data_IF_237351619323
#
_entry.id   IF_237351619323
#
_cell.length_a   1.000
_cell.length_b   1.000
_cell.length_c   1.000
_cell.angle_alpha   90.00
_cell.angle_beta   90.00
_cell.angle_gamma   90.00
#
_symmetry.space_group_name_H-M   'P 1'
#
loop_
_entity.id
_entity.type
_entity.pdbx_description
1 polymer ?
#
# COMPACT_ATOMS: atom_id res chain seq x y z
N UNK A 1 -17.67 -13.78 38.96
CA UNK A 1 -16.76 -13.31 39.84
C UNK A 1 -15.01 -13.74 39.69
N UNK A 2 -14.55 -13.04 38.86
CA UNK A 2 -13.13 -12.92 38.54
C UNK A 2 -12.99 -12.30 36.87
N UNK A 3 -13.16 -10.95 36.94
CA UNK A 3 -12.47 -9.98 36.16
C UNK A 3 -11.87 -8.75 36.96
N UNK A 4 -10.73 -8.80 37.51
CA UNK A 4 -9.60 -7.80 38.09
C UNK A 4 -8.12 -8.67 38.07
N UNK A 5 -7.91 -7.60 37.49
CA UNK A 5 -6.45 -7.71 37.32
C UNK A 5 -5.94 -7.35 36.29
N UNK A 6 -5.87 -6.70 35.57
CA UNK A 6 -3.98 -6.05 34.49
C UNK A 6 -4.16 -4.39 34.47
N UNK A 7 -4.69 -3.66 35.34
CA UNK A 7 -4.45 -1.98 35.22
C UNK A 7 -3.29 -1.92 35.84
N UNK A 8 -1.79 -2.12 35.26
CA UNK A 8 -0.80 -1.55 35.31
C UNK A 8 -0.28 -0.31 34.65
N UNK A 9 -0.53 1.14 35.47
CA UNK A 9 0.03 2.34 34.87
C UNK A 9 0.62 2.34 33.43
N UNK A 10 -0.41 2.69 31.97
CA UNK A 10 0.63 3.69 31.48
C UNK A 10 0.18 5.06 31.25
N UNK A 11 1.09 5.98 32.09
CA UNK A 11 1.09 7.31 31.58
C UNK A 11 0.61 7.93 30.95
N UNK A 12 -0.65 8.03 30.51
CA UNK A 12 -1.34 9.08 29.53
C UNK A 12 -1.13 10.03 30.18
N UNK A 13 -0.10 11.13 29.55
CA UNK A 13 -0.32 12.60 29.60
C UNK A 13 -1.58 13.17 28.78
N UNK A 14 -2.58 13.08 29.65
CA UNK A 14 -4.05 13.08 28.96
C UNK A 14 -3.84 14.67 29.08
N UNK A 15 -4.55 15.68 28.36
CA UNK A 15 -4.89 17.33 28.91
C UNK A 15 -6.17 16.73 28.46
N UNK A 16 -7.32 16.53 29.81
CA UNK A 16 -8.55 16.46 29.54
C UNK A 16 -8.81 18.02 29.95
N UNK A 17 -9.77 18.96 28.60
CA UNK A 17 -11.23 19.55 29.07
C UNK A 17 -12.08 18.59 29.56
N UNK A 18 -12.52 18.80 30.62
CA UNK A 18 -13.20 18.04 31.09
C UNK A 18 -15.07 18.19 30.19
N UNK A 19 -15.33 17.95 29.64
CA UNK A 19 -17.00 17.31 29.19
C UNK A 19 -16.91 17.12 27.44
N UNK A 20 -15.98 16.27 27.10
CA UNK A 20 -15.99 15.54 25.52
C UNK A 20 -15.44 14.65 25.71
N UNK A 21 -15.82 13.29 25.29
CA UNK A 21 -15.22 11.97 24.40
C UNK A 21 -14.39 12.06 23.80
N UNK A 22 -14.16 13.20 23.27
CA UNK A 22 -12.87 13.24 22.27
C UNK A 22 -11.59 12.88 22.77
N UNK A 23 -10.51 12.34 22.05
CA UNK A 23 -9.49 12.17 22.50
C UNK A 23 -8.45 12.71 21.52
N UNK A 24 -7.82 14.31 22.18
CA UNK A 24 -6.76 14.76 21.66
C UNK A 24 -5.53 14.24 21.36
N UNK A 25 -4.84 14.25 20.33
CA UNK A 25 -3.53 13.82 20.00
C UNK A 25 -2.33 14.86 19.87
N UNK A 26 -1.35 14.65 20.17
CA UNK A 26 -0.41 15.81 19.72
C UNK A 26 0.63 15.62 19.01
N UNK A 27 0.73 16.06 17.78
CA UNK A 27 1.93 16.10 16.53
C UNK A 27 2.77 16.29 16.86
N UNK A 28 3.83 15.24 17.60
CA UNK A 28 5.48 15.78 17.52
C UNK A 28 5.67 16.61 16.35
N UNK A 29 7.02 17.24 16.68
CA UNK A 29 7.43 18.06 15.23
C UNK A 29 8.33 17.42 14.25
N UNK A 30 8.70 16.47 14.42
CA UNK A 30 8.74 15.48 13.61
C UNK A 30 8.14 14.45 12.95
N UNK A 31 6.82 14.34 13.35
CA UNK A 31 5.70 14.08 12.66
C UNK A 31 5.40 15.14 12.06
N UNK A 32 5.32 16.25 11.86
CA UNK A 32 4.32 17.61 11.26
C UNK A 32 5.81 17.91 10.25
N UNK A 33 6.80 17.92 10.21
CA UNK A 33 7.88 17.48 9.69
C UNK A 33 7.98 16.10 8.18
N UNK A 34 7.65 15.29 8.57
CA UNK A 34 7.41 13.89 7.64
C UNK A 34 6.11 13.86 6.73
N UNK A 35 4.85 14.85 7.87
CA UNK A 35 3.70 14.76 6.76
C UNK A 35 3.76 16.46 6.23
N UNK A 36 4.62 17.01 6.12
CA UNK A 36 5.26 17.93 4.77
C UNK A 36 6.10 17.52 3.63
N UNK A 37 6.53 16.62 4.37
CA UNK A 37 7.31 15.62 3.08
C UNK A 37 6.95 15.22 2.20
N UNK A 38 6.35 14.34 2.72
CA UNK A 38 5.20 13.48 2.24
C UNK A 38 4.19 14.11 1.21
N UNK A 39 3.59 15.50 1.43
CA UNK A 39 2.62 16.01 0.91
C UNK A 39 3.47 17.33 -0.52
N UNK A 40 4.88 17.50 -0.34
CA UNK A 40 5.51 18.01 -1.04
C UNK A 40 5.39 17.75 -2.77
N UNK A 41 5.74 16.27 -3.28
CA UNK A 41 5.43 15.84 -4.20
C UNK A 41 4.01 15.80 -5.42
N UNK A 42 3.22 16.32 -4.35
CA UNK A 42 1.75 16.04 -5.05
C UNK A 42 1.45 17.43 -5.79
N UNK A 43 1.13 16.96 -7.14
CA UNK A 43 1.29 18.78 -8.44
C UNK A 43 0.06 19.61 -7.97
N UNK A 44 -1.46 19.34 -7.34
CA UNK A 44 -2.31 20.20 -6.95
C UNK A 44 -2.43 20.72 -5.36
N UNK A 45 -2.79 21.81 -5.22
CA UNK A 45 -3.08 22.31 -3.89
C UNK A 45 -3.96 21.62 -3.16
N UNK A 46 -4.68 21.45 -3.89
CA UNK A 46 -6.33 20.27 -3.14
C UNK A 46 -5.72 18.70 -2.77
N UNK A 47 -4.81 18.30 -3.08
CA UNK A 47 -3.92 16.86 -2.85
C UNK A 47 -3.00 17.18 -1.80
N UNK A 48 -2.17 18.21 -1.90
CA UNK A 48 -0.69 18.76 -1.02
C UNK A 48 -1.83 18.62 0.33
N UNK A 49 -2.55 19.66 0.64
CA UNK A 49 -3.70 20.05 1.58
C UNK A 49 -4.08 18.46 2.03
N UNK A 50 -4.53 17.85 1.34
CA UNK A 50 -5.17 16.46 1.75
C UNK A 50 -4.36 15.42 2.36
N UNK A 51 -2.86 15.63 1.98
CA UNK A 51 -2.07 15.33 2.21
C UNK A 51 -1.34 15.43 3.43
N UNK A 52 -1.37 16.49 3.66
CA UNK A 52 -0.61 17.38 4.76
C UNK A 52 -1.45 16.81 5.92
N UNK A 53 -2.76 17.05 5.79
CA UNK A 53 -3.74 16.83 6.77
C UNK A 53 -3.69 15.17 7.06
N UNK A 54 -3.86 14.26 5.92
CA UNK A 54 -3.63 12.45 6.01
C UNK A 54 -2.36 12.65 6.59
N UNK A 55 -1.36 12.88 6.46
CA UNK A 55 -0.07 13.15 7.04
C UNK A 55 0.06 13.54 8.79
N UNK A 56 -0.88 14.48 9.07
CA UNK A 56 -0.47 14.83 10.88
C UNK A 56 -1.73 13.66 11.70
N UNK A 57 -2.76 13.72 10.74
CA UNK A 57 -3.78 12.29 11.41
C UNK A 57 -2.83 10.70 11.64
N UNK A 58 -1.94 10.56 10.30
CA UNK A 58 -1.59 9.18 10.52
C UNK A 58 -0.29 9.52 11.74
N UNK A 59 0.50 10.63 11.46
CA UNK A 59 1.25 10.51 12.51
C UNK A 59 0.61 10.71 14.10
N UNK A 60 -0.05 11.13 14.22
CA UNK A 60 -0.66 11.23 15.83
C UNK A 60 -1.36 10.24 16.02
N UNK A 61 -2.29 9.37 15.26
CA UNK A 61 -3.24 7.85 15.06
C UNK A 61 -1.53 6.85 15.14
N UNK A 62 -0.75 6.31 14.84
CA UNK A 62 0.41 5.84 15.06
C UNK A 62 0.40 5.73 16.17
N UNK A 63 1.27 6.63 16.58
CA UNK A 63 2.02 6.85 17.79
C UNK A 63 0.67 6.88 19.36
N UNK A 64 -0.33 7.06 18.90
CA UNK A 64 -1.45 6.74 20.28
C UNK A 64 -1.85 4.91 20.08
N UNK A 65 -1.98 4.44 19.03
CA UNK A 65 -1.56 2.85 18.38
C UNK A 65 -0.69 2.35 19.22
N UNK A 66 0.58 3.13 19.09
CA UNK A 66 1.62 2.08 19.51
C UNK A 66 1.54 2.07 20.84
N UNK A 67 1.07 3.41 21.76
CA UNK A 67 0.73 3.52 23.30
C UNK A 67 0.19 2.29 23.69
N UNK A 68 -1.02 2.01 23.02
CA UNK A 68 -1.73 1.12 23.17
C UNK A 68 -1.45 0.27 23.00
N UNK A 69 -0.23 -0.35 22.32
CA UNK A 69 0.32 -1.98 22.45
C UNK A 69 -0.20 -2.36 20.97
N UNK A 70 -0.82 -1.57 20.26
CA UNK A 70 -1.28 -2.01 18.46
C UNK A 70 -0.27 -1.85 17.77
N UNK A 71 0.04 -2.77 16.98
CA UNK A 71 1.28 -2.66 15.98
C UNK A 71 0.76 -2.40 14.59
N UNK A 72 0.45 -1.19 14.40
CA UNK A 72 -0.09 -0.73 13.40
C UNK A 72 1.15 0.00 12.36
N UNK A 73 0.64 -0.55 10.80
CA UNK A 73 1.24 0.05 9.85
C UNK A 73 0.65 0.71 8.88
N UNK A 74 1.17 1.66 7.58
CA UNK A 74 0.48 2.12 6.71
C UNK A 74 0.12 1.23 6.01
N UNK A 75 -1.06 1.26 5.48
CA UNK A 75 -1.33 0.33 4.28
C UNK A 75 -1.08 0.58 2.92
N UNK A 76 -1.06 0.40 1.85
CA UNK A 76 -0.43 -0.96 1.68
C UNK A 76 0.86 -1.02 2.35
N UNK A 77 1.82 0.25 2.02
CA UNK A 77 2.94 1.13 2.56
C UNK A 77 3.18 2.49 2.23
N UNK A 78 3.88 3.40 2.93
CA UNK A 78 4.53 4.61 2.63
C UNK A 78 4.45 5.20 1.31
N UNK A 79 5.14 4.21 0.83
CA UNK A 79 5.61 4.79 -0.43
C UNK A 79 4.41 4.62 -1.73
N UNK A 80 2.92 3.89 -1.32
CA UNK A 80 2.27 4.29 -1.90
C UNK A 80 0.91 5.04 -1.46
N UNK A 81 1.58 5.81 -0.37
CA UNK A 81 0.62 7.24 0.25
C UNK A 81 0.22 8.11 -1.05
N UNK A 82 1.34 8.65 -1.40
CA UNK A 82 0.94 10.15 -2.72
C UNK A 82 0.10 9.53 -3.64
N UNK A 83 0.12 8.29 -3.94
CA UNK A 83 -0.79 7.37 -5.56
C UNK A 83 -2.21 7.68 -4.79
N UNK A 84 -2.62 7.48 -3.65
CA UNK A 84 -4.05 7.55 -2.69
C UNK A 84 -4.00 9.01 -2.82
N UNK A 85 -3.77 9.51 -2.07
CA UNK A 85 -4.00 10.59 -1.88
C UNK A 85 -3.88 12.06 -2.74
N UNK A 86 -3.33 11.50 -3.81
CA UNK A 86 -3.65 12.52 -5.31
C UNK A 86 -4.92 12.54 -5.38
N UNK A 87 -5.78 11.23 -4.94
CA UNK A 87 -7.40 11.02 -5.33
C UNK A 87 -8.47 11.37 -4.26
N UNK A 88 -8.31 10.81 -3.29
CA UNK A 88 -9.11 10.55 -1.96
C UNK A 88 -8.50 10.81 -0.92
N UNK A 89 -9.19 11.37 0.16
CA UNK A 89 -9.21 11.62 1.63
C UNK A 89 -9.03 10.42 2.30
N UNK A 90 -8.68 10.35 3.37
CA UNK A 90 -8.06 9.07 4.11
C UNK A 90 -6.43 8.44 4.13
N UNK A 91 -6.10 7.65 5.26
CA UNK A 91 -4.88 6.84 5.38
C UNK A 91 -5.30 5.37 6.27
N UNK A 92 -4.97 4.45 5.08
CA UNK A 92 -5.31 3.07 5.81
C UNK A 92 -4.45 2.86 6.79
N UNK A 93 -4.45 2.07 7.61
CA UNK A 93 -3.44 1.34 8.38
C UNK A 93 -3.90 -0.11 8.96
N UNK A 94 -2.97 -1.17 8.50
CA UNK A 94 -3.22 -2.65 8.78
C UNK A 94 -2.69 -2.61 10.58
N UNK A 95 -3.69 -3.47 11.13
CA UNK A 95 -3.69 -3.50 12.52
C UNK A 95 -3.66 -5.35 12.81
N UNK A 96 -2.84 -6.21 12.48
CA UNK A 96 -3.15 -7.53 12.11
C UNK A 96 -3.91 -7.77 10.81
N UNK A 97 -4.33 -8.67 11.16
CA UNK A 97 -5.47 -8.65 9.68
C UNK A 97 -6.73 -8.11 9.72
N UNK A 98 -6.58 -6.63 10.66
CA UNK A 98 -7.96 -5.56 10.68
C UNK A 98 -7.73 -4.70 9.81
N UNK A 99 -8.14 -3.61 8.84
CA UNK A 99 -7.77 -2.19 8.55
C UNK A 99 -8.41 -1.24 9.32
N UNK A 100 -7.92 0.02 9.20
CA UNK A 100 -8.73 1.12 9.60
C UNK A 100 -8.21 1.85 9.07
N UNK A 101 -9.14 2.93 8.10
CA UNK A 101 -9.37 4.32 7.61
C UNK A 101 -9.06 4.91 8.48
N UNK A 102 -7.97 6.29 8.37
CA UNK A 102 -8.18 7.53 9.43
C UNK A 102 -8.55 8.17 8.25
N UNK A 103 -9.77 8.95 8.71
CA UNK A 103 -10.44 10.09 7.71
C UNK A 103 -10.02 11.47 8.46
N UNK A 104 -9.28 12.28 7.79
CA UNK A 104 -8.72 13.46 8.37
C UNK A 104 -9.83 14.56 7.43
N UNK A 105 -10.16 15.28 8.57
CA UNK A 105 -11.03 16.60 8.39
C UNK A 105 -10.00 17.87 8.46
N UNK A 106 -10.07 19.16 8.29
CA UNK A 106 -9.43 20.25 8.68
C UNK A 106 -10.64 21.00 9.84
N UNK A 107 -10.05 21.54 11.29
CA UNK A 107 -11.32 22.19 11.79
C UNK A 107 -11.34 23.28 11.20
N UNK A 108 -12.92 24.14 11.96
CA UNK A 108 -13.82 23.52 12.68
C UNK A 108 -14.50 22.64 12.44
N UNK A 109 -14.75 21.67 13.28
CA UNK A 109 -15.84 20.46 13.10
C UNK A 109 -17.00 20.45 12.53
N UNK A 110 -16.85 19.17 11.31
CA UNK A 110 -17.96 19.00 10.86
C UNK A 110 -18.79 18.01 11.67
N UNK A 111 -20.17 18.49 11.73
CA UNK A 111 -20.99 17.20 12.51
C UNK A 111 -21.05 15.70 12.37
N UNK A 112 -20.20 15.75 11.05
CA UNK A 112 -20.59 14.51 9.90
C UNK A 112 -18.80 13.94 9.63
N UNK A 113 -19.18 12.75 9.66
CA UNK A 113 -17.98 12.09 8.69
C UNK A 113 -18.65 11.61 7.28
N UNK A 114 -17.44 12.07 6.79
CA UNK A 114 -17.96 11.90 5.09
C UNK A 114 -16.71 10.73 4.54
N UNK A 115 -17.11 9.34 3.87
CA UNK A 115 -15.85 9.06 3.42
C UNK A 115 -15.80 8.60 1.82
N UNK A 116 -15.36 9.09 1.26
CA UNK A 116 -14.98 8.43 -0.08
C UNK A 116 -15.74 7.12 -0.56
N UNK A 117 -16.51 7.02 -1.67
CA UNK A 117 -17.09 5.77 -2.31
C UNK A 117 -15.53 5.00 -2.08
N UNK A 118 -14.33 5.01 -2.59
CA UNK A 118 -13.66 4.30 -2.92
C UNK A 118 -12.79 3.61 -1.63
N UNK A 119 -13.13 4.43 -0.96
CA UNK A 119 -12.41 3.46 0.44
C UNK A 119 -14.00 2.03 1.41
N UNK A 120 -14.99 2.82 0.28
CA UNK A 120 -16.17 1.88 0.82
C UNK A 120 -16.21 0.96 0.06
N UNK A 121 -16.57 0.80 -1.31
CA UNK A 121 -17.20 0.68 -2.44
C UNK A 121 -16.06 -0.42 -3.00
N UNK A 122 -14.21 -0.12 -2.67
CA UNK A 122 -13.35 -0.76 -3.93
C UNK A 122 -13.04 -1.94 -2.73
N UNK A 123 -13.53 -3.21 -2.98
CA UNK A 123 -13.23 -4.34 -2.02
C UNK A 123 -11.48 -4.67 -1.66
N UNK A 124 -10.88 -4.33 -2.09
CA UNK A 124 -9.57 -4.53 -1.83
C UNK A 124 -9.11 -3.18 -0.95
N UNK A 125 -9.43 -2.06 -0.74
CA UNK A 125 -9.76 -0.97 -0.03
C UNK A 125 -10.28 -1.01 1.35
N UNK A 126 -11.63 -1.34 0.93
CA UNK A 126 -12.57 -1.24 2.31
C UNK A 126 -11.83 -1.68 3.62
N UNK A 127 -12.20 -0.79 4.55
CA UNK A 127 -11.39 -1.46 6.05
C UNK A 127 -12.50 -1.60 6.52
N UNK A 128 -11.94 -1.96 7.56
CA UNK A 128 -12.86 -2.53 8.84
C UNK A 128 -13.65 -1.40 9.66
N UNK A 129 -13.07 -1.00 10.50
CA UNK A 129 -13.06 0.64 10.63
C UNK A 129 -12.88 1.47 10.29
N UNK A 130 -13.25 2.94 10.29
CA UNK A 130 -13.43 4.09 9.88
C UNK A 130 -13.53 5.31 11.12
N UNK A 131 -12.33 5.70 11.18
CA UNK A 131 -11.69 6.94 12.43
C UNK A 131 -11.78 8.28 11.99
N UNK A 132 -12.89 8.92 12.60
CA UNK A 132 -13.28 10.34 12.22
C UNK A 132 -12.16 10.89 12.76
N UNK A 133 -11.24 11.68 12.46
CA UNK A 133 -10.31 12.48 12.64
C UNK A 133 -10.33 13.76 12.66
N UNK A 134 -10.08 15.23 13.35
CA UNK A 134 -10.02 16.48 12.49
C UNK A 134 -8.74 16.97 13.45
N UNK A 135 -7.81 18.03 12.16
CA UNK A 135 -6.92 18.07 12.40
C UNK A 135 -6.92 19.54 12.38
N UNK A 136 -6.13 20.33 13.37
CA UNK A 136 -5.81 21.40 13.73
C UNK A 136 -4.66 22.17 13.46
N UNK A 137 -3.71 21.88 12.50
CA UNK A 137 -2.52 22.41 11.84
C UNK A 137 -1.48 23.26 12.39
N UNK A 138 -2.49 24.46 12.74
CA UNK A 138 -1.69 25.31 13.22
C UNK A 138 -1.36 25.24 15.08
N UNK A 139 -2.37 24.06 15.40
CA UNK A 139 -1.81 23.89 16.66
C UNK A 139 -0.91 22.49 17.13
N UNK A 140 -1.18 21.32 15.56
CA UNK A 140 -0.21 19.98 15.72
C UNK A 140 -0.67 19.14 16.40
N UNK A 141 -2.16 19.56 16.36
CA UNK A 141 -3.12 18.26 16.99
C UNK A 141 -4.43 17.70 16.23
N UNK A 142 -4.58 16.54 16.78
CA UNK A 142 -5.55 15.82 16.16
C UNK A 142 -6.77 15.37 17.15
N UNK A 143 -7.65 16.06 16.74
CA UNK A 143 -8.94 15.30 17.79
C UNK A 143 -9.49 14.05 17.02
N UNK A 144 -9.94 12.80 17.72
CA UNK A 144 -10.40 11.71 17.45
C UNK A 144 -11.78 11.95 17.85
N UNK A 145 -12.77 12.10 17.37
CA UNK A 145 -13.94 12.06 17.63
C UNK A 145 -15.23 11.22 17.54
N UNK A 146 -15.00 10.21 16.53
CA UNK A 146 -15.71 8.81 16.31
C UNK A 146 -15.21 7.46 15.62
N UNK A 147 -15.33 6.57 15.58
CA UNK A 147 -15.56 5.68 14.80
C UNK A 147 -16.84 4.95 14.79
N UNK A 148 -16.26 3.73 13.17
CA UNK A 148 -17.48 3.20 13.06
C UNK A 148 -16.76 1.56 12.32
N UNK A 149 -17.90 0.51 12.40
CA UNK A 149 -17.59 -0.05 11.26
C UNK A 149 -17.63 -0.42 10.54
N UNK A 150 -17.33 -0.87 8.74
CA UNK A 150 -17.90 -0.88 7.55
C UNK A 150 -19.10 -1.14 7.61
N UNK A 151 -19.43 -2.14 7.84
CA UNK A 151 -20.57 -2.75 8.03
C UNK A 151 -22.05 -1.50 8.26
N UNK A 152 -21.46 -1.28 9.38
CA UNK A 152 -22.77 -0.21 9.89
C UNK A 152 -22.61 0.77 9.22
N UNK A 153 -21.17 1.53 8.86
CA UNK A 153 -21.45 2.65 7.96
C UNK A 153 -22.41 2.46 6.23
N UNK A 154 -22.22 1.02 5.88
CA UNK A 154 -23.38 1.29 4.87
C UNK A 154 -24.77 0.56 4.82
N UNK A 155 -24.99 1.04 6.70
CA UNK A 155 -26.00 0.89 7.19
C UNK A 155 -27.00 1.95 6.99
N UNK A 156 -26.40 2.86 7.87
CA UNK A 156 -26.60 3.94 8.07
C UNK A 156 -26.26 5.48 7.57
N UNK A 157 -24.81 5.10 6.70
CA UNK A 157 -24.66 6.49 5.94
C UNK A 157 -25.39 6.80 5.05
N UNK A 158 -25.81 8.33 4.38
CA UNK A 158 -26.28 8.43 3.39
C UNK A 158 -25.24 8.58 2.30
N UNK A 159 -25.41 8.17 1.14
CA UNK A 159 -24.42 8.34 -0.24
C UNK A 159 -24.92 9.54 -0.94
N UNK A 160 -24.02 10.73 -0.46
CA UNK A 160 -24.06 11.69 -1.33
C UNK A 160 -23.24 11.20 -2.98
N UNK A 161 -24.20 11.47 -3.90
CA UNK A 161 -23.89 11.22 -5.59
C UNK A 161 -22.98 12.06 -6.43
N UNK A 162 -23.29 13.11 -5.42
CA UNK A 162 -22.90 14.75 -6.16
C UNK A 162 -21.19 14.61 -5.70
N UNK A 163 -20.99 14.07 -4.29
CA UNK A 163 -19.86 14.33 -3.88
C UNK A 163 -19.08 13.00 -3.76
N UNK A 164 -19.26 11.94 -4.69
CA UNK A 164 -19.48 10.74 -4.20
C UNK A 164 -18.62 10.30 -2.81
N UNK A 165 -19.69 10.05 -1.80
CA UNK A 165 -19.03 10.15 -0.71
C UNK A 165 -20.04 9.26 0.25
N UNK A 166 -19.91 8.61 1.42
CA UNK A 166 -21.25 8.24 2.56
C UNK A 166 -20.47 8.80 3.60
N UNK A 167 -21.79 10.00 3.57
CA UNK A 167 -21.83 10.74 5.08
C UNK A 167 -22.44 10.34 6.22
N UNK A 168 -22.23 10.66 7.46
CA UNK A 168 -23.04 10.11 8.35
C UNK A 168 -22.94 11.00 9.61
N UNK A 169 -24.36 11.27 10.28
CA UNK A 169 -23.56 12.30 11.58
C UNK A 169 -23.04 11.74 12.69
N UNK A 170 -22.40 12.60 14.08
CA UNK A 170 -21.62 12.20 15.14
C UNK A 170 -22.17 10.85 16.00
N UNK A 171 -23.83 11.22 15.93
CA UNK A 171 -24.45 10.72 16.60
C UNK A 171 -24.86 9.40 16.35
N UNK A 172 -24.51 8.18 15.14
CA UNK A 172 -23.99 7.11 14.73
C UNK A 172 -23.02 6.39 14.80
N UNK A 173 -21.68 7.50 15.60
CA UNK A 173 -20.41 6.98 15.76
C UNK A 173 -20.41 6.31 17.28
N UNK A 174 -19.76 5.18 17.35
CA UNK A 174 -19.13 5.35 18.60
C UNK A 174 -17.92 6.01 18.80
N UNK A 175 -18.29 6.53 20.44
CA UNK A 175 -17.61 7.96 20.80
C UNK A 175 -16.41 7.53 21.56
N UNK A 176 -16.24 6.30 22.33
CA UNK A 176 -15.80 5.71 23.36
C UNK A 176 -14.52 5.03 22.83
N UNK A 177 -13.41 6.05 22.45
CA UNK A 177 -12.46 5.83 21.48
C UNK A 177 -11.44 4.17 22.45
N UNK A 178 -10.89 4.47 23.55
CA UNK A 178 -10.78 3.55 24.10
C UNK A 178 -11.01 2.07 23.75
N UNK A 179 -12.47 1.54 23.12
CA UNK A 179 -12.56 0.58 23.17
C UNK A 179 -12.24 0.49 21.49
N UNK A 180 -11.71 1.01 20.84
CA UNK A 180 -11.14 1.03 19.21
C UNK A 180 -9.91 0.37 19.44
N UNK A 181 -9.13 0.36 20.43
CA UNK A 181 -7.48 -0.60 20.22
C UNK A 181 -7.91 -1.89 20.95
N UNK A 182 -9.07 -2.24 21.59
CA UNK A 182 -9.82 -3.79 21.72
C UNK A 182 -10.28 -4.16 20.63
N UNK A 183 -11.24 -3.05 19.98
CA UNK A 183 -11.74 -3.56 18.91
C UNK A 183 -11.07 -3.84 17.09
N UNK A 184 -9.78 -3.35 17.58
CA UNK A 184 -8.71 -4.00 16.40
C UNK A 184 -7.82 -5.00 16.64
N UNK A 185 -8.49 -5.95 17.96
CA UNK A 185 -6.99 -7.41 18.59
C UNK A 185 -8.41 -8.31 18.44
N UNK A 186 -9.44 -7.80 18.93
CA UNK A 186 -10.73 -9.03 19.24
C UNK A 186 -10.99 -9.63 17.97
N UNK A 187 -10.90 -10.84 18.07
CA UNK A 187 -11.90 -11.40 16.65
C UNK A 187 -13.20 -11.27 17.44
N UNK A 188 -14.04 -10.83 17.27
CA UNK A 188 -15.37 -10.34 17.01
C UNK A 188 -16.35 -11.55 16.41
N UNK A 189 -16.98 -12.04 16.92
CA UNK A 189 -17.93 -13.08 15.71
C UNK A 189 -18.59 -12.21 14.85
N UNK A 190 -18.96 -11.19 14.58
CA UNK A 190 -19.75 -10.05 14.36
C UNK A 190 -18.53 -9.41 12.87
N UNK A 191 -19.11 -10.05 11.47
CA UNK A 191 -18.25 -9.87 10.53
C UNK A 191 -18.24 -7.93 10.39
N UNK A 192 -17.22 -7.48 10.83
CA UNK A 192 -17.01 -5.72 10.61
C UNK A 192 -17.55 -5.72 9.16
N UNK A 193 -17.12 -6.07 7.88
CA UNK A 193 -17.56 -5.56 7.07
C UNK A 193 -18.80 -6.22 6.57
N UNK A 194 -19.76 -5.09 5.41
CA UNK A 194 -20.71 -5.76 4.76
C UNK A 194 -19.95 -6.02 3.39
N UNK A 195 -20.74 -7.39 2.73
CA UNK A 195 -20.72 -7.31 1.69
C UNK A 195 -20.58 -6.53 0.30
N UNK A 196 -19.46 -6.53 -0.81
CA UNK A 196 -19.56 -5.95 -1.21
C UNK A 196 -19.62 -6.63 -2.62
N UNK A 197 -19.66 -5.92 -3.59
CA UNK A 197 -19.99 -6.52 -5.26
C UNK A 197 -18.63 -6.51 -5.90
N UNK A 198 -18.58 -7.08 -6.72
CA UNK A 198 -17.26 -7.41 -7.47
C UNK A 198 -17.10 -6.03 -8.49
N UNK A 199 -15.87 -5.61 -8.35
CA UNK A 199 -15.60 -4.64 -9.85
C UNK A 199 -15.30 -5.21 -10.71
N UNK A 200 -15.70 -4.46 -12.23
CA UNK A 200 -15.89 -5.49 -13.13
C UNK A 200 -14.40 -5.29 -13.74
N UNK A 201 -13.84 -6.25 -14.32
CA UNK A 201 -12.90 -6.74 -14.82
C UNK A 201 -12.43 -5.49 -16.08
N UNK A 202 -11.33 -5.08 -15.97
CA UNK A 202 -11.23 -3.85 -16.98
C UNK A 202 -9.90 -4.21 -18.25
N UNK A 203 -10.39 -4.99 -19.21
CA UNK A 203 -9.66 -5.04 -20.32
C UNK A 203 -8.19 -4.19 -20.84
N UNK A 204 -7.11 -4.80 -20.31
CA UNK A 204 -5.77 -3.88 -21.01
C UNK A 204 -6.06 -3.04 -22.08
N UNK A 205 -6.61 -2.97 -23.10
CA UNK A 205 -6.85 -1.56 -24.24
C UNK A 205 -7.70 -0.57 -23.58
N UNK A 206 -9.01 -1.10 -22.52
CA UNK A 206 -9.66 0.04 -21.97
C UNK A 206 -9.00 0.67 -20.45
N UNK A 207 -8.20 -0.15 -20.17
CA UNK A 207 -7.36 0.56 -19.31
C UNK A 207 -6.37 1.68 -19.59
N UNK A 208 -5.63 0.90 -20.58
CA UNK A 208 -4.49 2.05 -21.14
C UNK A 208 -5.38 3.37 -21.86
N UNK A 209 -6.31 3.03 -22.31
CA UNK A 209 -7.01 4.47 -22.87
C UNK A 209 -7.13 5.36 -21.59
N UNK A 210 -8.21 4.62 -20.18
CA UNK A 210 -8.58 5.34 -19.45
C UNK A 210 -7.36 6.17 -18.83
N UNK A 211 -5.32 5.47 -18.28
CA UNK A 211 -4.69 5.84 -18.06
C UNK A 211 -4.74 7.51 -18.82
N UNK A 212 -4.49 7.18 -20.39
CA UNK A 212 -4.30 8.32 -21.27
C UNK A 212 -4.80 9.49 -21.04
N UNK A 213 -6.61 9.42 -21.26
CA UNK A 213 -6.96 10.36 -20.80
C UNK A 213 -7.39 10.84 -19.80
N UNK A 214 -7.26 10.23 -18.58
CA UNK A 214 -7.50 10.95 -17.11
C UNK A 214 -6.23 10.80 -16.61
N UNK A 215 -5.01 10.85 -17.15
CA UNK A 215 -3.43 11.63 -17.30
C UNK A 215 -3.24 12.83 -17.40
N UNK A 216 -4.28 13.54 -18.12
CA UNK A 216 -4.33 15.00 -19.12
C UNK A 216 -4.31 15.97 -17.32
N UNK A 217 -3.71 16.61 -17.35
CA UNK A 217 -3.22 17.47 -16.17
C UNK A 217 -3.99 18.61 -16.12
N UNK A 218 -4.69 18.70 -17.54
CA UNK A 218 -6.01 20.02 -18.03
C UNK A 218 -7.74 19.50 -16.96
N UNK A 219 -7.73 18.01 -16.82
CA UNK A 219 -8.74 17.86 -15.92
C UNK A 219 -8.35 17.82 -14.45
N UNK A 220 -9.08 18.68 -13.51
CA UNK A 220 -9.19 19.25 -12.31
C UNK A 220 -9.76 17.98 -11.61
N UNK A 221 -10.90 16.95 -12.08
CA UNK A 221 -11.29 16.18 -11.35
C UNK A 221 -11.90 14.75 -12.34
N UNK A 222 -10.36 14.14 -12.31
CA UNK A 222 -10.35 12.63 -13.37
C UNK A 222 -11.56 12.02 -12.72
N UNK A 223 -11.71 11.57 -11.36
CA UNK A 223 -12.74 10.50 -11.57
C UNK A 223 -14.16 10.95 -11.67
N UNK A 224 -14.68 12.24 -11.51
CA UNK A 224 -16.24 12.52 -11.92
C UNK A 224 -15.84 12.08 -13.40
N UNK A 225 -15.66 12.00 -14.37
CA UNK A 225 -15.58 11.86 -15.65
C UNK A 225 -16.05 11.02 -16.32
N UNK A 226 -16.04 10.05 -15.42
CA UNK A 226 -15.89 8.18 -15.48
C UNK A 226 -17.04 7.70 -14.92
N UNK A 227 -17.72 6.97 -15.04
CA UNK A 227 -18.72 5.82 -14.11
C UNK A 227 -17.42 5.19 -12.96
N UNK A 228 -18.30 4.69 -11.54
CA UNK A 228 -17.52 4.74 -10.60
C UNK A 228 -17.02 3.36 -10.84
N UNK A 229 -17.63 2.23 -11.36
CA UNK A 229 -17.15 0.77 -11.70
C UNK A 229 -16.02 0.59 -12.37
N UNK A 230 -15.54 2.04 -13.65
CA UNK A 230 -14.43 1.93 -14.14
C UNK A 230 -13.07 2.36 -13.48
N UNK A 231 -13.93 3.13 -12.71
CA UNK A 231 -12.77 4.22 -11.89
C UNK A 231 -11.67 3.17 -10.88
N UNK A 232 -13.04 2.72 -9.80
CA UNK A 232 -12.98 1.67 -8.92
C UNK A 232 -11.86 0.47 -9.62
N UNK A 233 -12.02 -0.04 -10.40
CA UNK A 233 -11.70 -1.05 -11.25
C UNK A 233 -9.95 -0.73 -11.65
N UNK A 234 -9.47 0.75 -11.93
CA UNK A 234 -8.81 1.58 -12.56
C UNK A 234 -7.92 1.29 -11.18
N UNK A 235 -8.59 1.82 -9.63
CA UNK A 235 -7.94 2.55 -8.84
C UNK A 235 -7.35 0.97 -7.91
N UNK A 236 -8.09 0.19 -8.05
CA UNK A 236 -7.96 -1.15 -7.49
C UNK A 236 -6.86 -1.98 -7.76
N UNK A 237 -6.10 -1.33 -9.07
CA UNK A 237 -5.08 -2.05 -9.59
C UNK A 237 -3.91 -1.12 -8.75
N UNK A 238 -2.87 -1.35 -7.95
CA UNK A 238 -2.16 -1.14 -7.65
C UNK A 238 -1.20 0.03 -8.91
N UNK A 239 -0.58 -0.85 -9.71
CA UNK A 239 0.34 -0.29 -10.53
C UNK A 239 -0.44 0.85 -11.72
N UNK A 240 -1.51 0.30 -12.29
CA UNK A 240 -2.38 1.48 -12.70
C UNK A 240 -2.82 3.27 -11.86
N UNK A 241 -3.20 2.71 -10.88
CA UNK A 241 -3.52 4.16 -9.97
C UNK A 241 -1.87 4.40 -9.65
N UNK A 242 -0.68 4.01 -9.81
CA UNK A 242 0.52 4.38 -9.47
C UNK A 242 0.83 4.76 -11.04
N UNK A 243 0.70 4.33 -12.43
CA UNK A 243 0.84 4.69 -13.44
C UNK A 243 0.18 6.30 -13.72
N UNK A 244 -0.87 6.66 -13.41
CA UNK A 244 -1.79 7.15 -13.43
C UNK A 244 -1.50 8.26 -12.60
N UNK A 245 -1.10 8.36 -11.36
CA UNK A 245 -0.23 9.37 -10.48
C UNK A 245 1.02 10.14 -10.88
N UNK A 246 1.49 9.29 -11.85
CA UNK A 246 3.00 9.45 -12.22
C UNK A 246 2.93 10.61 -13.40
N UNK A 247 1.82 9.89 -14.35
CA UNK A 247 1.40 10.39 -15.69
C UNK A 247 0.80 11.99 -15.35
N UNK A 248 0.08 12.30 -14.56
CA UNK A 248 -0.52 13.35 -13.79
C UNK A 248 0.99 14.49 -13.60
N UNK A 249 1.74 13.97 -12.85
CA UNK A 249 2.80 14.48 -12.50
C UNK A 249 3.87 15.56 -13.08
N UNK A 250 3.72 14.41 -14.99
CA UNK A 250 4.65 14.91 -15.87
C UNK A 250 6.03 13.86 -15.46
N UNK A 251 5.54 13.41 -14.71
CA UNK A 251 7.16 12.57 -14.12
C UNK A 251 7.39 11.20 -15.66
N UNK A 252 8.49 10.78 -15.86
CA UNK A 252 8.80 10.59 -17.07
C UNK A 252 8.31 8.97 -16.91
N UNK A 253 7.82 8.21 -17.92
CA UNK A 253 7.52 7.29 -17.83
C UNK A 253 8.25 6.05 -17.54
N UNK A 254 8.12 5.17 -16.21
CA UNK A 254 8.88 4.52 -15.65
C UNK A 254 9.62 3.87 -16.38
N UNK A 255 11.40 4.03 -15.96
CA UNK A 255 12.35 3.04 -16.89
C UNK A 255 12.33 1.86 -16.69
N UNK A 256 12.10 1.46 -18.05
CA UNK A 256 12.20 -0.20 -18.19
C UNK A 256 12.99 -0.83 -17.36
N UNK A 257 13.02 -2.16 -16.84
CA UNK A 257 13.31 -2.67 -15.90
C UNK A 257 15.30 -3.41 -16.77
N UNK A 258 15.07 -3.26 -17.94
CA UNK A 258 16.27 -3.37 -18.43
C UNK A 258 17.15 -2.23 -18.64
N UNK A 259 16.41 -0.81 -18.37
CA UNK A 259 16.88 0.88 -17.92
C UNK A 259 17.42 0.70 -16.75
N UNK A 260 16.43 0.12 -15.91
CA UNK A 260 17.38 0.39 -14.06
C UNK A 260 18.56 -0.65 -13.74
N UNK A 261 19.04 -1.46 -15.09
CA UNK A 261 19.74 -2.67 -14.85
C UNK A 261 21.07 -1.76 -15.62
N UNK A 262 20.80 -1.47 -16.87
CA UNK A 262 21.93 -0.27 -17.19
C UNK A 262 22.53 1.51 -16.58
N UNK A 263 21.21 1.54 -16.23
CA UNK A 263 21.20 3.13 -16.09
C UNK A 263 21.04 3.64 -14.54
N UNK A 264 20.93 2.52 -13.41
CA UNK A 264 20.67 2.43 -12.32
C UNK A 264 19.27 2.76 -11.82
N UNK A 265 18.21 2.23 -10.96
CA UNK A 265 17.33 1.95 -9.83
C UNK A 265 16.69 3.75 -9.99
N UNK A 266 15.68 3.76 -10.93
CA UNK A 266 15.41 5.69 -10.64
C UNK A 266 14.64 5.66 -9.10
N UNK A 267 14.66 6.98 -9.13
CA UNK A 267 14.26 7.04 -7.32
C UNK A 267 12.56 6.81 -7.28
N UNK A 268 12.00 6.44 -8.00
CA UNK A 268 10.35 5.95 -8.42
C UNK A 268 10.80 4.09 -7.68
N UNK A 269 11.63 3.80 -8.61
CA UNK A 269 11.69 2.17 -8.29
C UNK A 269 12.62 1.96 -6.78
N UNK A 270 13.52 3.37 -6.51
CA UNK A 270 14.09 3.20 -5.01
C UNK A 270 13.25 3.22 -3.85
N UNK A 271 11.99 4.23 -3.94
CA UNK A 271 10.99 4.47 -2.95
C UNK A 271 9.96 2.88 -3.27
N UNK A 272 9.61 2.33 -4.17
CA UNK A 272 9.55 1.21 -4.42
C UNK A 272 9.97 0.06 -3.34
N UNK A 273 10.86 0.28 -3.17
CA UNK A 273 11.85 -0.60 -2.57
C UNK A 273 13.08 -1.61 -3.20
N UNK A 274 13.02 -1.30 -4.56
CA UNK A 274 14.29 -1.81 -5.67
C UNK A 274 15.30 -1.20 -5.32
N UNK A 275 16.40 -2.43 -5.34
CA UNK A 275 17.74 -1.94 -5.29
C UNK A 275 18.97 -2.87 -6.14
N UNK A 276 19.82 -1.78 -7.13
CA UNK A 276 20.72 -2.48 -8.13
C UNK A 276 21.40 -3.60 -7.27
N UNK A 277 21.80 -4.48 -7.06
CA UNK A 277 23.35 -5.29 -6.40
C UNK A 277 24.09 -5.43 -7.57
N UNK A 278 25.48 -4.95 -7.83
CA UNK A 278 26.17 -6.28 -8.49
C UNK A 278 27.25 -6.60 -7.82
N UNK A 279 26.71 -7.46 -8.18
CA UNK A 279 27.95 -9.29 -8.20
C UNK A 279 29.76 -8.55 -8.11
N UNK A 280 29.89 -7.99 -7.17
CA UNK A 280 31.60 -8.04 -7.06
C UNK A 280 32.47 -9.28 -7.14
N UNK A 281 32.87 -9.60 -8.38
CA UNK A 281 33.85 -10.39 -8.58
C UNK A 281 35.04 -10.44 -7.35
N UNK A 282 35.14 -11.40 -6.35
CA UNK A 282 35.80 -11.52 -5.84
C UNK A 282 37.52 -11.29 -6.61
N UNK A 283 38.51 -10.64 -6.30
CA UNK A 283 39.49 -10.77 -7.15
C UNK A 283 40.09 -12.44 -7.32
N UNK A 284 39.77 -13.03 -8.59
CA UNK A 284 40.78 -14.47 -8.61
C UNK A 284 41.98 -14.26 -8.04
N UNK A 285 42.29 -14.95 -6.81
CA UNK A 285 43.34 -14.92 -6.27
C UNK A 285 43.94 -16.34 -5.39
N UNK A 286 43.42 -17.27 -6.75
CA UNK A 286 44.15 -18.49 -6.17
C UNK A 286 43.35 -19.79 -6.98
N UNK A 287 44.26 -19.95 -7.91
CA UNK A 287 43.67 -20.98 -9.03
C UNK A 287 44.64 -22.60 -8.67
N UNK A 288 43.96 -22.83 -7.93
CA UNK A 288 43.35 -24.61 -8.42
C UNK A 288 42.70 -25.00 -9.27
N UNK A 289 43.65 -26.11 -10.10
CA UNK A 289 43.69 -26.09 -11.47
C UNK A 289 42.64 -27.06 -11.41
N UNK A 290 41.55 -27.16 -12.07
CA UNK A 290 40.89 -28.28 -12.98
C UNK A 290 39.03 -28.37 -12.67
N UNK A 291 38.37 -27.43 -12.86
CA UNK A 291 36.73 -27.44 -12.88
C UNK A 291 36.72 -26.30 -14.15
N UNK A 292 35.91 -26.89 -15.37
CA UNK A 292 35.84 -26.43 -16.49
C UNK A 292 35.46 -24.58 -15.67
N UNK A 293 35.97 -23.37 -16.93
CA UNK A 293 35.10 -22.41 -16.51
C UNK A 293 33.76 -21.76 -17.07
N UNK A 294 32.68 -22.51 -16.32
CA UNK A 294 31.16 -21.75 -16.26
C UNK A 294 31.66 -20.47 -15.59
N UNK A 295 32.00 -19.49 -16.47
CA UNK A 295 32.34 -18.29 -16.33
C UNK A 295 30.94 -17.47 -14.99
N UNK A 296 31.14 -16.76 -14.02
CA UNK A 296 30.43 -16.41 -13.41
C UNK A 296 29.89 -15.07 -14.54
N UNK A 297 28.66 -15.25 -15.22
CA UNK A 297 27.97 -14.22 -15.87
C UNK A 297 27.94 -12.93 -14.71
N UNK A 298 28.65 -11.99 -15.09
CA UNK A 298 28.38 -10.81 -14.60
C UNK A 298 27.20 -10.07 -14.71
N UNK A 299 26.09 -10.73 -13.93
CA UNK A 299 24.69 -10.48 -13.71
C UNK A 299 24.49 -9.20 -13.06
N UNK A 300 24.24 -7.83 -13.24
CA UNK A 300 23.21 -6.90 -12.31
C UNK A 300 22.01 -7.36 -12.20
N UNK A 301 21.79 -7.72 -10.85
CA UNK A 301 21.16 -8.14 -9.81
C UNK A 301 20.27 -6.79 -9.67
N UNK A 302 18.27 -7.05 -10.27
CA UNK A 302 17.63 -6.25 -9.04
C UNK A 302 17.13 -6.93 -8.26
N UNK A 303 16.84 -6.04 -6.91
CA UNK A 303 16.30 -7.28 -5.56
C UNK A 303 15.82 -5.96 -4.82
N UNK A 304 14.77 -6.86 -4.05
CA UNK A 304 13.90 -6.19 -3.44
C UNK A 304 13.17 -7.25 -2.08
N UNK A 305 14.21 -6.45 -1.25
CA UNK A 305 14.07 -7.07 0.22
C UNK A 305 12.35 -7.43 0.61
N UNK A 306 11.83 -8.41 1.14
CA UNK A 306 10.34 -8.28 1.43
C UNK A 306 10.36 -9.22 2.98
N UNK A 307 9.61 -8.60 3.76
CA UNK A 307 9.25 -9.42 4.77
C UNK A 307 7.54 -10.06 4.50
N UNK A 308 7.73 -11.62 4.96
CA UNK A 308 6.35 -12.48 4.78
C UNK A 308 6.47 -13.80 5.75
N UNK A 309 5.16 -13.66 6.42
CA UNK A 309 4.90 -14.24 7.09
C UNK A 309 6.01 -14.23 8.30
N UNK A 310 6.31 -13.03 8.71
CA UNK A 310 7.42 -12.87 9.70
C UNK A 310 9.01 -13.00 9.29
N UNK A 311 8.82 -13.77 8.39
CA UNK A 311 10.70 -14.33 7.66
C UNK A 311 11.14 -13.06 6.69
N UNK A 312 11.81 -12.52 6.62
CA UNK A 312 12.72 -12.16 5.68
C UNK A 312 13.02 -12.42 4.33
N UNK A 313 13.04 -12.31 3.36
CA UNK A 313 13.07 -12.93 1.47
C UNK A 313 13.39 -11.60 1.07
N UNK A 314 14.41 -12.24 -0.43
CA UNK A 314 14.70 -11.23 -1.49
C UNK A 314 13.90 -12.01 -2.66
N UNK A 315 13.25 -10.70 -3.13
CA UNK A 315 12.94 -11.50 -4.80
C UNK A 315 14.10 -10.39 -5.65
N UNK A 316 14.40 -11.30 -6.28
CA UNK A 316 15.37 -11.19 -7.78
C UNK A 316 15.05 -11.24 -9.05
N UNK A 317 15.14 -10.34 -9.80
CA UNK A 317 15.17 -9.86 -11.21
C UNK A 317 16.28 -9.78 -12.04
N UNK A 318 16.62 -10.76 -12.87
CA UNK A 318 18.10 -11.10 -13.70
C UNK A 318 17.67 -11.31 -15.06
N UNK A 319 18.25 -11.32 -15.96
CA UNK A 319 18.01 -11.83 -17.57
C UNK A 319 18.80 -13.09 -17.40
N UNK A 320 18.13 -13.65 -18.57
CA UNK A 320 18.81 -14.79 -18.92
C UNK A 320 19.34 -14.85 -19.62
N UNK A 321 20.37 -15.74 -19.75
CA UNK A 321 21.10 -15.73 -21.69
C UNK A 321 20.14 -16.88 -22.09
N UNK A 322 19.45 -16.03 -23.34
CA UNK A 322 19.06 -16.85 -24.24
C UNK A 322 19.02 -16.30 -25.89
N UNK A 323 19.53 -16.95 -26.83
CA UNK A 323 19.83 -16.20 -28.24
C UNK A 323 18.92 -16.01 -28.59
N UNK A 324 17.21 -15.79 -28.52
CA UNK A 324 16.40 -15.59 -29.61
C UNK A 324 15.49 -14.59 -28.80
N UNK A 325 15.03 -14.77 -27.63
CA UNK A 325 14.28 -13.76 -27.01
C UNK A 325 14.61 -13.41 -25.72
N UNK A 326 14.83 -11.72 -25.09
CA UNK A 326 15.29 -11.60 -23.73
C UNK A 326 14.34 -12.60 -22.57
N UNK A 327 14.74 -13.38 -21.67
CA UNK A 327 14.26 -13.94 -21.16
C UNK A 327 14.38 -13.46 -19.07
N UNK A 328 13.37 -13.43 -18.48
CA UNK A 328 13.87 -12.63 -17.21
C UNK A 328 13.33 -13.94 -16.35
N UNK A 329 14.47 -14.12 -15.52
CA UNK A 329 14.11 -14.63 -14.08
C UNK A 329 13.56 -13.71 -13.16
N UNK A 330 12.82 -14.10 -12.33
CA UNK A 330 12.26 -13.87 -11.13
C UNK A 330 12.47 -14.67 -10.17
N UNK A 331 13.29 -15.07 -9.36
CA UNK A 331 13.44 -15.66 -8.22
C UNK A 331 13.61 -15.26 -6.93
N UNK A 332 12.86 -16.11 -5.90
CA UNK A 332 12.23 -15.51 -4.18
C UNK A 332 13.38 -16.66 -3.93
N UNK A 333 14.33 -16.12 -2.68
CA UNK A 333 14.56 -16.49 -1.83
C UNK A 333 14.78 -15.98 -0.13
N UNK A 334 15.37 -17.24 0.43
CA UNK A 334 15.41 -16.60 1.88
C UNK A 334 16.57 -15.51 2.27
N UNK A 335 16.31 -14.30 2.95
CA UNK A 335 17.36 -13.25 3.07
C UNK A 335 18.64 -13.84 3.58
N UNK A 336 18.15 -15.18 4.72
CA UNK A 336 19.41 -15.98 5.11
C UNK A 336 19.94 -16.86 4.43
N UNK A 337 21.39 -16.65 4.14
CA UNK A 337 21.90 -17.66 3.00
C UNK A 337 21.89 -19.08 3.57
N UNK A 338 20.74 -20.20 2.39
CA UNK A 338 20.93 -21.75 3.12
C UNK A 338 19.69 -21.84 3.82
N UNK A 339 18.66 -20.45 4.55
CA UNK A 339 17.86 -21.11 4.58
C UNK A 339 16.46 -21.43 3.93
N UNK A 340 15.40 -22.36 4.27
CA UNK A 340 14.41 -22.69 3.20
C UNK A 340 13.50 -21.93 3.26
N UNK A 341 12.58 -21.82 2.27
CA UNK A 341 11.22 -21.37 1.75
C UNK A 341 10.81 -22.35 2.05
N UNK A 342 9.21 -21.73 2.92
CA UNK A 342 8.48 -22.88 3.84
C UNK A 342 7.90 -23.60 2.89
N UNK A 343 7.46 -24.65 3.06
CA UNK A 343 5.90 -24.93 2.21
C UNK A 343 4.28 -23.79 2.43
N UNK A 344 3.63 -24.03 1.05
CA UNK A 344 2.85 -23.24 0.68
C UNK A 344 3.25 -21.79 -0.09
N UNK A 345 4.06 -21.18 0.06
CA UNK A 345 4.55 -20.27 -0.59
C UNK A 345 4.36 -20.52 -2.35
N UNK A 346 3.84 -19.47 -3.00
CA UNK A 346 3.58 -19.47 -4.35
C UNK A 346 4.21 -18.33 -4.85
N UNK A 347 5.04 -18.27 -5.65
CA UNK A 347 5.50 -17.34 -6.59
C UNK A 347 4.88 -17.19 -7.93
N UNK A 348 4.13 -16.07 -7.98
CA UNK A 348 3.50 -16.26 -9.48
C UNK A 348 3.42 -14.57 -10.23
N UNK A 349 3.58 -14.69 -11.57
CA UNK A 349 3.82 -13.90 -12.60
C UNK A 349 2.57 -13.74 -13.13
N UNK A 350 2.34 -12.65 -13.51
CA UNK A 350 0.62 -11.91 -14.15
C UNK A 350 1.32 -10.88 -15.48
N UNK A 351 -0.10 -10.97 -16.59
CA UNK A 351 0.13 -9.56 -17.31
C UNK A 351 -0.10 -8.82 -16.52
N UNK A 352 -0.11 -7.69 -17.35
CA UNK A 352 -0.30 -6.21 -16.72
C UNK A 352 -2.02 -6.24 -16.60
N UNK A 353 -3.05 -6.58 -16.87
CA UNK A 353 -4.40 -7.16 -16.69
C UNK A 353 -4.66 -7.87 -15.71
N UNK A 354 -3.97 -8.29 -14.74
CA UNK A 354 -3.75 -9.67 -14.05
C UNK A 354 -4.49 -11.00 -14.31
N UNK A 355 -4.14 -11.25 -15.62
CA UNK A 355 -4.47 -12.78 -16.19
C UNK A 355 -3.10 -13.05 -16.11
N UNK A 356 -3.53 -14.45 -15.95
CA UNK A 356 -2.65 -15.49 -15.81
C UNK A 356 -1.80 -16.29 -17.15
N UNK A 357 -0.83 -16.59 -17.19
CA UNK A 357 -0.48 -17.17 -18.52
C UNK A 357 0.16 -18.74 -18.67
N UNK A 358 1.13 -19.78 -19.22
CA UNK A 358 1.41 -20.96 -19.07
C UNK A 358 2.43 -20.68 -18.60
N UNK A 359 2.71 -21.67 -17.26
CA UNK A 359 3.85 -21.44 -16.50
C UNK A 359 4.10 -20.33 -15.70
N UNK A 360 2.97 -19.23 -15.59
CA UNK A 360 3.40 -18.25 -14.54
C UNK A 360 3.22 -18.16 -13.19
N UNK A 361 3.69 -19.67 -12.56
CA UNK A 361 3.87 -19.54 -11.51
C UNK A 361 4.69 -20.62 -11.01
N UNK A 362 5.06 -21.21 -9.55
CA UNK A 362 6.46 -21.82 -8.83
C UNK A 362 5.93 -22.20 -7.54
N UNK A 363 5.55 -23.12 -7.10
CA UNK A 363 5.13 -23.62 -6.05
C UNK A 363 6.23 -24.27 -4.66
N UNK A 364 5.73 -23.95 -3.63
CA UNK A 364 6.45 -25.16 -2.58
C UNK A 364 5.64 -25.72 -1.95
N UNK A 365 5.76 -27.07 -2.22
CA UNK A 365 5.09 -28.26 -1.51
C UNK A 365 5.61 -28.59 -0.56
N UNK A 366 7.34 -28.49 -0.61
CA UNK A 366 7.94 -29.34 0.36
C UNK A 366 9.13 -27.34 0.56
N UNK A 367 9.62 -27.62 1.95
CA UNK A 367 10.84 -26.77 2.16
C UNK A 367 11.44 -26.67 0.73
N UNK A 368 11.71 -25.67 0.17
CA UNK A 368 12.60 -25.64 -1.51
C UNK A 368 13.85 -24.31 -1.12
N UNK A 369 15.01 -24.36 -1.24
CA UNK A 369 16.04 -23.01 -1.13
C UNK A 369 15.55 -21.98 -2.13
N UNK A 370 14.74 -22.38 -2.63
CA UNK A 370 14.39 -20.71 -3.70
C UNK A 370 12.84 -21.71 -4.71
N UNK A 371 12.14 -20.35 -5.07
CA UNK A 371 10.92 -20.12 -6.01
C UNK A 371 11.46 -19.70 -7.41
N UNK A 372 11.40 -19.79 -8.73
CA UNK A 372 11.24 -19.16 -9.62
C UNK A 372 10.66 -19.21 -10.61
N UNK A 373 10.29 -18.21 -11.56
CA UNK A 373 9.89 -18.59 -12.99
C UNK A 373 10.55 -17.38 -13.62
N UNK A 374 10.67 -17.80 -15.07
CA UNK A 374 11.06 -17.54 -16.10
C UNK A 374 10.34 -17.33 -17.30
N UNK A 375 10.53 -16.05 -18.02
CA UNK A 375 9.60 -15.35 -18.54
C UNK A 375 10.16 -14.87 -20.14
N UNK A 376 9.88 -15.52 -20.67
CA UNK A 376 10.25 -14.71 -22.49
C UNK A 376 8.81 -13.47 -22.52
N UNK A 377 9.70 -11.99 -22.60
CA UNK A 377 8.88 -11.32 -22.86
C UNK A 377 8.69 -10.29 -24.20
N UNK A 378 7.63 -9.96 -25.19
CA UNK A 378 7.63 -9.18 -25.96
C UNK A 378 8.00 -7.84 -25.65
N UNK A 379 8.35 -7.02 -26.61
CA UNK A 379 8.82 -5.53 -26.48
C UNK A 379 7.26 -4.65 -26.25
N UNK A 380 7.44 -4.40 -24.92
CA UNK A 380 6.15 -3.19 -24.79
C UNK A 380 5.32 -4.01 -23.75
N UNK A 381 5.70 -5.30 -23.39
CA UNK A 381 5.33 -6.49 -22.57
C UNK A 381 5.18 -6.03 -20.94
N UNK A 382 4.27 -6.16 -20.33
CA UNK A 382 4.28 -5.64 -18.62
C UNK A 382 4.01 -6.97 -17.82
N UNK A 383 5.09 -6.98 -16.74
CA UNK A 383 4.41 -7.86 -15.92
C UNK A 383 4.18 -7.44 -14.62
N UNK A 384 3.22 -8.09 -13.85
CA UNK A 384 3.24 -8.03 -12.05
C UNK A 384 3.41 -9.18 -11.23
N UNK A 385 4.05 -9.14 -10.54
CA UNK A 385 4.38 -9.86 -9.59
C UNK A 385 3.34 -10.33 -8.21
N UNK A 386 3.29 -11.34 -8.10
CA UNK A 386 2.57 -11.68 -6.74
C UNK A 386 3.43 -12.88 -5.70
N UNK A 387 3.21 -12.57 -4.44
CA UNK A 387 3.37 -13.85 -3.80
C UNK A 387 2.71 -14.30 -2.47
N UNK A 388 2.45 -15.62 -2.25
CA UNK A 388 1.63 -16.07 -1.82
C UNK A 388 2.50 -16.68 -0.30
N UNK A 389 2.30 -16.66 1.14
CA UNK A 389 1.72 -15.44 1.27
C UNK A 389 2.14 -13.96 0.83
N UNK A 390 1.02 -13.17 1.05
CA UNK A 390 1.29 -11.89 0.32
C UNK A 390 2.40 -10.78 1.46
N UNK A 391 3.65 -10.52 1.36
CA UNK A 391 4.29 -9.70 1.89
C UNK A 391 3.57 -8.46 2.32
N UNK A 392 3.92 -8.19 3.31
CA UNK A 392 3.85 -7.42 4.26
C UNK A 392 4.12 -5.70 3.31
N UNK A 393 3.29 -5.42 3.64
CA UNK A 393 3.20 -4.06 3.02
C UNK A 393 3.38 -3.64 1.23
N UNK A 394 2.91 -4.87 0.58
CA UNK A 394 2.32 -5.60 -0.55
C UNK A 394 1.56 -4.29 -1.14
N UNK A 395 1.89 -3.71 -2.55
CA UNK A 395 1.14 -2.89 -3.39
C UNK A 395 1.42 -3.50 -4.69
N UNK A 396 0.46 -4.40 -5.57
CA UNK A 396 0.69 -4.39 -6.89
C UNK A 396 1.61 -3.23 -7.78
N UNK A 397 2.80 -4.16 -8.38
CA UNK A 397 3.51 -3.43 -8.83
C UNK A 397 3.13 -3.45 -10.70
N UNK A 398 3.14 -2.99 -11.56
CA UNK A 398 3.46 -2.89 -13.21
C UNK A 398 5.17 -2.65 -13.56
N UNK A 399 6.00 -3.97 -13.78
CA UNK A 399 7.32 -3.65 -14.60
C UNK A 399 7.33 -4.25 -15.71
N UNK A 400 8.17 -3.18 -16.25
CA UNK A 400 8.42 -3.33 -18.21
C UNK A 400 9.75 -3.58 -18.22
N UNK A 401 9.45 -4.57 -18.73
CA UNK A 401 10.65 -5.79 -19.22
C UNK A 401 11.93 -5.42 -20.28
N UNK A 402 10.80 -5.04 -21.09
CA UNK A 402 11.57 -4.10 -22.59
C UNK A 402 10.98 -3.11 -22.88
#
# INVERSE_FOLDING_TARGET
>A
MAVAVLLSAVSLTCVVPMDSNDLWLEVSAAGQEAARQRAEPLGTPAAVWRAYLGGLALAGVLDWLGEAGCAARVWPGDDALPSFWQWVAGTALAVGERRLLVVAGEEPAADELCVPQEWIDIPTWAADYYLAAQVAPEAGAVQLWGFISHRRLKEVAVYDAQRRQYCLIAGDLVREMACLPAALHLELAEPTRAPLAALPTLPLGQARQLLTRLGDPALSMPQWTVPFGLWGALMAHGGWRQKLYELRQGLPEQRSVPDWIQAGVSPLGELAGWRRWRLRAEPEGTRARGLAPGAPSMGVLLTRPLRIAGGDYELQLQPVESPDVPVWRFELQAAEAGAPIPSGFVLRLLAEDLQAFVNNEDSAEQPVERLYVEVAVDPGDALTWEIEPEPEGFDREILWLA
#
